data_IF_896397569097
#
_entry.id   IF_896397569097
#
_cell.length_a   1.000
_cell.length_b   1.000
_cell.length_c   1.000
_cell.angle_alpha   90.00
_cell.angle_beta   90.00
_cell.angle_gamma   90.00
#
_symmetry.space_group_name_H-M   'P 1'
#
loop_
_entity.id
_entity.type
_entity.pdbx_description
1 polymer ?
#
# COMPACT_ATOMS: atom_id res chain seq x y z
N UNK A 1 -16.30 -12.44 3.86
CA UNK A 1 -16.87 -11.40 2.41
C UNK A 1 -15.53 -11.71 1.78
N UNK A 2 -15.61 -12.07 0.47
CA UNK A 2 -14.97 -12.61 -0.62
C UNK A 2 -14.32 -11.23 -0.91
N UNK A 3 -13.20 -11.44 -0.46
CA UNK A 3 -12.26 -9.75 -0.54
C UNK A 3 -11.11 -10.29 -1.66
N UNK A 4 -10.14 -9.72 -2.31
CA UNK A 4 -9.09 -10.06 -3.07
C UNK A 4 -7.85 -8.70 -3.14
N UNK A 5 -6.53 -8.56 -2.88
CA UNK A 5 -5.52 -7.72 -2.89
C UNK A 5 -5.67 -7.34 -4.51
N UNK A 6 -5.74 -6.03 -4.65
CA UNK A 6 -5.22 -5.25 -5.70
C UNK A 6 -3.59 -5.52 -6.43
N UNK A 7 -3.93 -4.79 -7.74
CA UNK A 7 -2.13 -4.74 -7.99
C UNK A 7 -1.81 -3.50 -7.68
N UNK A 8 -0.41 -3.84 -7.12
CA UNK A 8 -0.14 -2.28 -6.37
C UNK A 8 -0.07 -1.06 -7.38
N UNK A 9 -0.40 0.47 -6.41
CA UNK A 9 -1.17 1.33 -7.03
C UNK A 9 -0.53 2.61 -6.12
N UNK A 10 0.01 3.83 -6.28
CA UNK A 10 0.28 4.74 -5.75
C UNK A 10 -0.61 6.05 -5.95
N UNK A 11 -1.10 6.38 -4.44
CA UNK A 11 -1.96 7.32 -4.78
C UNK A 11 -1.43 8.36 -5.08
N UNK A 12 -2.53 9.49 -4.91
CA UNK A 12 -2.23 11.15 -5.23
C UNK A 12 -1.14 11.86 -3.99
N UNK A 13 -2.01 11.41 -2.91
CA UNK A 13 -1.14 11.72 -1.64
C UNK A 13 0.29 10.97 -0.88
N UNK A 14 0.57 10.04 -2.18
CA UNK A 14 2.03 9.66 -2.02
C UNK A 14 3.19 10.73 -2.22
N UNK A 15 3.05 11.20 -3.29
CA UNK A 15 3.49 12.46 -3.47
C UNK A 15 3.81 13.95 -2.84
N UNK A 16 2.72 13.49 -1.87
CA UNK A 16 2.79 15.14 -0.87
C UNK A 16 3.78 14.31 0.17
N UNK A 17 4.13 13.64 0.47
CA UNK A 17 4.87 13.18 1.60
C UNK A 17 4.30 13.28 2.31
N UNK A 18 5.15 13.74 3.73
CA UNK A 18 4.74 13.88 5.43
C UNK A 18 5.04 14.87 6.31
N UNK A 19 4.99 14.71 7.26
CA UNK A 19 5.52 16.26 8.26
C UNK A 19 6.90 16.23 8.15
N UNK A 20 7.34 14.77 8.22
CA UNK A 20 8.39 14.97 8.34
C UNK A 20 9.87 14.66 7.60
N UNK A 21 9.06 15.05 6.00
CA UNK A 21 9.64 15.13 4.99
C UNK A 21 8.27 15.10 3.79
N UNK A 22 8.42 16.67 3.04
CA UNK A 22 7.10 17.16 2.59
C UNK A 22 7.58 16.68 1.02
N UNK A 23 6.56 16.50 0.16
CA UNK A 23 6.79 16.14 -0.97
C UNK A 23 6.74 17.47 -2.10
N UNK A 24 7.45 17.22 -3.31
CA UNK A 24 7.47 18.52 -4.25
C UNK A 24 6.26 18.48 -4.50
N UNK A 25 6.02 20.03 -5.45
CA UNK A 25 4.51 20.41 -5.90
C UNK A 25 3.98 20.19 -4.85
N UNK A 26 2.32 21.04 -5.64
CA UNK A 26 1.34 21.21 -4.86
C UNK A 26 0.32 19.80 -4.67
N UNK A 27 1.36 19.01 -4.54
CA UNK A 27 0.24 17.79 -3.61
C UNK A 27 -0.22 17.64 -2.29
N UNK A 28 -1.13 17.56 -2.01
CA UNK A 28 -1.87 17.37 -0.36
C UNK A 28 -1.95 15.70 0.15
N UNK A 29 -1.89 15.76 1.24
CA UNK A 29 -1.89 14.80 2.06
C UNK A 29 -3.76 14.53 1.66
N UNK A 30 -4.25 13.08 2.00
CA UNK A 30 -5.50 12.79 2.40
C UNK A 30 -6.28 13.46 0.86
N UNK A 31 -5.84 13.68 0.13
CA UNK A 31 -6.74 14.18 -1.08
C UNK A 31 -7.52 12.88 -1.52
N UNK A 32 -8.65 12.87 -2.47
CA UNK A 32 -9.48 12.08 -2.92
C UNK A 32 -9.42 12.73 -4.37
N UNK A 33 -9.27 13.63 -4.90
CA UNK A 33 -9.37 14.42 -5.84
C UNK A 33 -7.96 13.69 -6.81
N UNK A 34 -8.14 13.94 -8.59
CA UNK A 34 -7.28 13.84 -8.86
C UNK A 34 -7.05 15.29 -9.81
N UNK A 35 -5.77 15.33 -10.49
CA UNK A 35 -5.44 16.26 -11.65
C UNK A 35 -5.51 15.88 -12.63
N UNK A 36 -5.83 16.66 -14.08
CA UNK A 36 -6.02 16.11 -15.67
C UNK A 36 -4.20 16.19 -15.96
N UNK A 37 -3.77 17.26 -15.23
CA UNK A 37 -2.09 17.49 -15.69
C UNK A 37 -1.11 16.29 -15.18
N UNK A 38 -1.93 15.74 -13.94
CA UNK A 38 -0.82 14.90 -13.05
C UNK A 38 -1.39 13.25 -13.86
N UNK A 39 -2.56 13.44 -13.97
CA UNK A 39 -3.04 12.25 -15.08
C UNK A 39 -2.55 11.83 -16.34
N UNK A 40 -2.59 13.05 -17.24
CA UNK A 40 -2.00 12.98 -18.24
C UNK A 40 -0.44 12.47 -18.44
N UNK A 41 0.17 13.13 -17.32
CA UNK A 41 1.32 12.59 -17.45
C UNK A 41 1.83 11.03 -16.36
N UNK A 42 0.92 11.21 -15.98
CA UNK A 42 0.93 9.16 -15.52
C UNK A 42 0.80 8.29 -16.69
N UNK A 43 -0.04 8.84 -17.30
CA UNK A 43 -0.46 7.98 -18.52
C UNK A 43 0.87 7.16 -19.43
N UNK A 44 1.78 8.14 -19.49
CA UNK A 44 2.85 7.73 -20.05
C UNK A 44 4.09 6.44 -19.17
N UNK A 45 3.44 6.06 -18.58
CA UNK A 45 4.40 5.25 -17.63
C UNK A 45 3.18 3.96 -17.38
N UNK A 46 2.18 4.15 -17.07
CA UNK A 46 0.75 2.84 -16.86
C UNK A 46 -0.18 3.92 -16.72
N UNK A 47 -1.31 3.03 -17.74
CA UNK A 47 -2.53 3.71 -17.49
C UNK A 47 -3.68 2.71 -16.63
N UNK A 48 -3.99 3.32 -15.26
CA UNK A 48 -4.76 2.32 -14.85
C UNK A 48 -5.80 1.47 -15.70
N UNK A 49 -6.45 0.36 -15.32
CA UNK A 49 -7.16 -0.30 -16.34
C UNK A 49 -8.49 -0.01 -15.21
N UNK A 50 -10.14 0.07 -15.34
CA UNK A 50 -10.93 -0.13 -14.97
C UNK A 50 -11.22 -0.42 -13.61
N UNK A 51 -11.25 -1.69 -13.54
CA UNK A 51 -10.82 -2.78 -12.25
C UNK A 51 -10.17 -2.61 -11.55
N UNK A 52 -8.86 -1.59 -11.86
CA UNK A 52 -7.92 -1.16 -10.97
C UNK A 52 -8.42 -0.26 -9.78
N UNK A 53 -8.86 1.31 -10.80
CA UNK A 53 -9.53 2.05 -10.48
C UNK A 53 -10.72 1.69 -9.34
N UNK A 54 -11.25 0.95 -9.75
CA UNK A 54 -12.26 0.19 -8.46
C UNK A 54 -12.10 -0.54 -7.47
N UNK A 55 -10.45 -1.25 -7.85
CA UNK A 55 -9.98 -2.05 -6.78
C UNK A 55 -9.76 -1.34 -5.67
N UNK A 56 -8.95 -0.10 -5.70
CA UNK A 56 -8.11 0.64 -5.17
C UNK A 56 -8.94 1.90 -4.37
N UNK A 57 -10.26 2.16 -4.82
CA UNK A 57 -11.59 2.72 -4.49
C UNK A 57 -11.42 2.73 -3.09
N UNK A 58 -11.30 4.09 -2.27
CA UNK A 58 -11.11 5.28 -2.60
C UNK A 58 -9.70 6.04 -3.16
N UNK A 59 -9.00 5.43 -3.37
CA UNK A 59 -7.77 5.93 -3.71
C UNK A 59 -7.96 6.53 -4.84
N UNK A 60 -7.31 7.52 -4.84
CA UNK A 60 -7.27 8.18 -6.83
C UNK A 60 -5.62 7.79 -7.04
N UNK A 61 -5.63 7.03 -7.90
CA UNK A 61 -4.21 6.33 -8.96
C UNK A 61 -3.28 7.71 -8.87
N UNK A 62 -2.36 7.65 -8.44
CA UNK A 62 -1.45 8.73 -9.60
C UNK A 62 -0.47 7.63 -10.51
N UNK A 63 0.19 6.61 -9.74
CA UNK A 63 1.40 5.90 -10.30
C UNK A 63 0.58 4.29 -10.30
N UNK A 64 0.42 3.72 -11.20
CA UNK A 64 0.28 2.26 -11.58
C UNK A 64 1.28 1.30 -11.72
N UNK A 65 2.14 1.34 -10.50
CA UNK A 65 3.36 0.61 -10.46
C UNK A 65 3.21 -0.56 -10.72
N UNK A 66 1.91 -1.54 -10.68
CA UNK A 66 1.71 -2.91 -10.75
C UNK A 66 1.70 -3.33 -12.19
N UNK A 67 1.42 -2.53 -12.91
CA UNK A 67 1.91 -2.35 -14.53
C UNK A 67 2.72 -2.21 -15.35
N UNK A 68 3.84 -1.59 -14.25
CA UNK A 68 4.98 -0.85 -15.48
C UNK A 68 5.59 -1.97 -16.06
N UNK A 69 5.88 -1.57 -17.09
CA UNK A 69 6.92 -2.32 -17.73
C UNK A 69 8.39 -1.45 -18.18
N UNK A 70 9.02 -1.94 -19.29
CA UNK A 70 9.55 -4.08 -18.95
C UNK A 70 9.92 -4.39 -17.89
N UNK A 71 10.02 -3.63 -16.98
CA UNK A 71 10.81 -3.87 -15.46
C UNK A 71 9.80 -4.02 -14.60
N UNK A 72 9.33 -4.93 -13.39
CA UNK A 72 8.38 -4.65 -12.54
C UNK A 72 8.67 -3.41 -11.50
N UNK A 73 8.55 -2.17 -11.20
CA UNK A 73 8.74 -1.63 -10.32
C UNK A 73 8.54 -1.90 -8.68
N UNK A 74 7.58 -2.37 -8.29
CA UNK A 74 7.83 -3.11 -7.50
C UNK A 74 7.46 -4.99 -7.05
N UNK A 75 7.99 -4.94 -5.83
CA UNK A 75 7.58 -6.90 -5.56
C UNK A 75 6.05 -7.16 -5.51
N UNK A 76 5.59 -8.15 -6.15
CA UNK A 76 4.58 -9.03 -6.16
C UNK A 76 4.46 -10.79 -4.96
N UNK A 77 5.56 -10.83 -4.95
CA UNK A 77 6.21 -11.84 -3.78
C UNK A 77 6.45 -11.49 -2.70
N UNK A 78 5.86 -10.98 -1.67
CA UNK A 78 6.35 -10.86 0.06
C UNK A 78 6.51 -11.44 0.67
N UNK A 79 7.81 -12.02 1.56
CA UNK A 79 8.42 -12.23 2.48
C UNK A 79 7.28 -12.02 4.37
N UNK A 80 6.55 -13.24 4.35
CA UNK A 80 6.05 -13.51 5.56
C UNK A 80 6.66 -14.14 6.78
N UNK A 81 7.10 -14.02 8.28
CA UNK A 81 7.48 -14.67 8.64
C UNK A 81 7.66 -14.64 10.11
N UNK A 82 7.53 -15.42 11.01
CA UNK A 82 7.07 -15.94 12.38
C UNK A 82 8.07 -16.50 13.06
N UNK A 83 8.83 -15.66 14.23
CA UNK A 83 9.48 -16.44 15.00
C UNK A 83 9.31 -16.55 16.39
N UNK A 84 9.16 -17.81 17.00
CA UNK A 84 8.84 -17.78 18.51
C UNK A 84 10.18 -18.36 19.47
N UNK A 85 10.54 -17.57 20.16
CA UNK A 85 11.39 -17.71 21.40
C UNK A 85 11.10 -18.24 22.70
N UNK A 86 10.32 -19.47 23.44
CA UNK A 86 10.17 -19.34 24.51
C UNK A 86 8.58 -18.62 24.15
N UNK A 87 8.29 -17.82 25.11
CA UNK A 87 6.99 -17.02 25.15
C UNK A 87 6.87 -15.76 24.79
N UNK A 88 8.18 -15.51 23.38
CA UNK A 88 8.42 -14.17 22.95
C UNK A 88 7.89 -14.94 21.72
N UNK A 89 6.67 -13.72 20.72
CA UNK A 89 6.62 -13.75 19.35
C UNK A 89 7.04 -12.82 18.77
N UNK A 90 8.18 -12.93 17.51
CA UNK A 90 8.54 -11.82 16.54
C UNK A 90 8.02 -11.76 15.19
N UNK A 91 6.73 -11.24 14.74
CA UNK A 91 6.33 -10.85 13.40
C UNK A 91 7.12 -9.90 12.46
N UNK A 92 8.17 -10.78 11.45
CA UNK A 92 8.44 -9.94 10.59
C UNK A 92 7.34 -9.48 9.15
N UNK A 93 7.26 -7.97 9.44
CA UNK A 93 6.07 -7.72 8.26
C UNK A 93 6.74 -6.87 6.91
N UNK A 94 6.74 -7.19 5.55
CA UNK A 94 7.30 -6.38 4.69
C UNK A 94 6.62 -5.26 4.37
N UNK A 95 6.24 -4.41 4.98
CA UNK A 95 6.27 -2.59 5.24
C UNK A 95 6.07 -2.11 6.66
N UNK A 96 5.52 -0.87 6.45
CA UNK A 96 5.43 0.25 7.22
C UNK A 96 3.97 0.12 8.14
N UNK A 97 3.76 -0.75 9.32
CA UNK A 97 2.52 -0.56 9.74
C UNK A 97 2.03 0.33 10.33
N UNK A 98 0.73 1.13 10.24
CA UNK A 98 0.55 1.91 11.54
C UNK A 98 -0.03 1.52 12.25
N UNK A 99 0.03 2.51 13.60
CA UNK A 99 -0.23 1.79 15.13
C UNK A 99 -1.06 1.18 14.84
N UNK A 100 -2.73 1.76 14.60
CA UNK A 100 -4.05 0.17 14.33
C UNK A 100 -3.53 -0.90 13.92
N UNK A 101 -3.30 -0.84 12.56
CA UNK A 101 -3.10 -2.03 11.96
C UNK A 101 -1.52 -2.73 12.79
N UNK A 102 -0.71 -2.68 13.46
CA UNK A 102 0.36 -3.66 13.86
C UNK A 102 -0.74 -3.71 15.27
N UNK A 103 -1.02 -3.17 16.06
CA UNK A 103 -1.92 -3.64 17.17
C UNK A 103 -2.98 -4.76 17.31
N UNK A 104 -3.87 -4.45 16.17
CA UNK A 104 -5.02 -5.66 15.46
C UNK A 104 -3.74 -6.90 15.21
N UNK A 105 -2.80 -6.81 14.46
CA UNK A 105 -1.96 -7.94 14.30
C UNK A 105 -1.39 -8.58 14.96
N UNK A 106 -1.36 -7.97 16.47
CA UNK A 106 -0.51 -8.62 17.79
C UNK A 106 -1.42 -9.13 18.47
N UNK A 107 -3.02 -8.58 18.20
CA UNK A 107 -4.35 -8.97 18.84
C UNK A 107 -4.11 -10.30 18.27
N UNK A 108 -4.22 -10.35 17.16
CA UNK A 108 -5.10 -11.62 16.25
C UNK A 108 -4.18 -12.67 16.75
N UNK A 109 -2.45 -12.45 16.37
CA UNK A 109 -1.65 -13.42 16.61
C UNK A 109 -0.99 -13.67 18.10
N UNK A 110 -1.70 -12.99 19.32
CA UNK A 110 -1.52 -13.11 20.60
C UNK A 110 -2.78 -14.22 20.50
N UNK A 111 -4.16 -13.96 20.15
CA UNK A 111 -5.20 -15.00 20.23
C UNK A 111 -4.99 -16.69 19.42
N UNK A 112 -4.63 -16.46 18.19
CA UNK A 112 -4.09 -17.70 17.54
C UNK A 112 -3.19 -18.40 18.53
N UNK A 113 -2.07 -17.86 19.31
CA UNK A 113 -1.30 -18.36 19.82
C UNK A 113 -1.73 -19.05 21.56
N UNK A 114 -2.57 -18.10 22.01
CA UNK A 114 -2.79 -18.57 22.94
C UNK A 114 -4.71 -19.85 23.13
N UNK A 115 -4.83 -19.98 21.59
CA UNK A 115 -5.96 -21.39 21.47
C UNK A 115 -5.29 -22.24 20.75
N UNK A 116 -3.91 -22.29 20.51
CA UNK A 116 -3.33 -23.55 20.22
C UNK A 116 -2.17 -24.06 21.37
#
# INVERSE_FOLDING_TARGET
RNETTCQAALGYAFAAGATDGHGDFDFKQSTNSTNPFWQYLSSFIATPTPEQIQCQAPKPILLDVGQTKPIEWVPFILPLQIFQIGQLIIVAVPGEFTTMSGRRLKSTIKQAFQDA
#
